data_IF_769510198255
#
_entry.id   IF_769510198255
#
_cell.length_a   1.000
_cell.length_b   1.000
_cell.length_c   1.000
_cell.angle_alpha   90.00
_cell.angle_beta   90.00
_cell.angle_gamma   90.00
#
_symmetry.space_group_name_H-M   'P 1'
#
loop_
_entity.id
_entity.type
_entity.pdbx_description
1 polymer ?
#
# COMPACT_ATOMS: atom_id res chain seq x y z
N UNK A 1 8.57 32.11 -13.07
CA UNK A 1 8.05 31.25 -11.93
C UNK A 1 8.10 29.23 -12.69
N UNK A 2 9.39 29.14 -12.15
CA UNK A 2 9.98 27.72 -12.81
C UNK A 2 9.38 26.96 -11.93
N UNK A 3 8.53 26.03 -12.94
CA UNK A 3 7.64 25.19 -12.75
C UNK A 3 8.56 24.26 -12.10
N UNK A 4 8.54 23.74 -11.00
CA UNK A 4 9.07 22.17 -10.23
C UNK A 4 9.25 21.28 -10.67
N UNK A 5 9.93 20.91 -11.92
CA UNK A 5 10.06 19.67 -12.68
C UNK A 5 9.69 18.47 -11.93
N UNK A 6 8.34 17.66 -11.37
CA UNK A 6 8.05 16.86 -11.02
C UNK A 6 9.01 15.43 -11.24
N UNK A 7 9.77 14.93 -9.60
CA UNK A 7 10.20 14.19 -10.55
C UNK A 7 9.56 12.74 -11.52
N UNK A 8 9.71 12.28 -12.97
CA UNK A 8 8.74 11.90 -13.32
C UNK A 8 8.57 10.16 -12.88
N UNK A 9 9.86 9.72 -11.96
CA UNK A 9 9.70 8.72 -11.43
C UNK A 9 8.98 8.79 -9.80
N UNK A 10 8.85 9.44 -9.29
CA UNK A 10 8.22 9.83 -8.17
C UNK A 10 6.37 9.83 -8.34
N UNK A 11 6.12 10.59 -9.60
CA UNK A 11 4.91 10.48 -10.48
C UNK A 11 4.66 9.24 -10.88
N UNK A 12 4.85 8.55 -11.42
CA UNK A 12 5.03 7.02 -11.74
C UNK A 12 5.01 6.52 -10.57
N UNK A 13 5.30 6.52 -9.92
CA UNK A 13 5.19 5.62 -8.65
C UNK A 13 4.26 5.83 -7.70
N UNK A 14 3.59 6.60 -7.55
CA UNK A 14 2.33 7.51 -6.80
C UNK A 14 1.63 6.90 -7.58
N UNK A 15 1.75 7.47 -8.82
CA UNK A 15 0.20 6.66 -9.85
C UNK A 15 -0.45 5.12 -9.51
N UNK A 16 1.12 4.61 -9.52
CA UNK A 16 1.11 3.18 -9.41
C UNK A 16 0.25 3.18 -8.28
N UNK A 17 1.11 3.10 -6.93
CA UNK A 17 0.37 2.80 -5.70
C UNK A 17 -1.20 3.35 -5.68
N UNK A 18 -1.51 4.07 -6.12
CA UNK A 18 -2.96 5.09 -6.36
C UNK A 18 -3.91 3.48 -6.42
N UNK A 19 -3.49 3.27 -7.74
CA UNK A 19 -4.29 2.75 -9.06
C UNK A 19 -4.34 1.08 -8.31
N UNK A 20 -3.53 0.41 -7.43
CA UNK A 20 -2.97 -0.60 -6.50
C UNK A 20 -4.23 -0.45 -5.42
N UNK A 21 -4.09 0.71 -4.69
CA UNK A 21 -4.89 0.33 -3.85
C UNK A 21 -6.33 0.63 -4.05
N UNK A 22 -7.10 1.31 -5.26
CA UNK A 22 -8.37 1.43 -5.65
C UNK A 22 -8.71 0.04 -6.15
N UNK A 23 -7.89 -0.82 -6.98
CA UNK A 23 -8.15 -1.91 -7.36
C UNK A 23 -8.29 -2.97 -6.33
N UNK A 24 -7.72 -3.00 -5.22
CA UNK A 24 -7.77 -3.59 -3.44
C UNK A 24 -9.30 -3.62 -2.91
N UNK A 25 -9.51 -2.17 -3.22
CA UNK A 25 -11.09 -1.75 -2.74
C UNK A 25 -11.81 -1.64 -3.19
N UNK A 26 -11.78 -2.29 -4.84
CA UNK A 26 -12.93 -2.51 -5.44
C UNK A 26 -13.18 -4.56 -5.54
N UNK A 27 -12.38 -4.80 -5.13
CA UNK A 27 -12.07 -6.57 -4.90
C UNK A 27 -12.85 -6.38 -3.79
N UNK A 28 -12.86 -5.76 -2.82
CA UNK A 28 -13.56 -6.01 -1.00
C UNK A 28 -15.11 -5.92 -1.38
N UNK A 29 -15.52 -4.77 -2.01
CA UNK A 29 -16.74 -4.22 -2.58
C UNK A 29 -17.08 -5.48 -3.20
N UNK A 30 -16.78 -6.15 -4.36
CA UNK A 30 -17.41 -6.99 -5.35
C UNK A 30 -17.71 -8.42 -4.79
N UNK A 31 -17.23 -8.81 -3.36
CA UNK A 31 -17.65 -10.05 -2.84
C UNK A 31 -19.10 -10.26 -2.31
N UNK A 32 -20.16 -9.65 -2.86
CA UNK A 32 -21.21 -10.10 -3.13
C UNK A 32 -21.12 -11.77 -3.26
N UNK A 33 -22.23 -12.45 -2.97
CA UNK A 33 -22.43 -13.63 -3.09
C UNK A 33 -22.34 -14.44 -4.16
N UNK A 34 -22.71 -13.74 -5.56
CA UNK A 34 -22.62 -14.18 -7.29
C UNK A 34 -21.40 -13.43 -7.69
N UNK A 35 -20.28 -13.46 -7.44
CA UNK A 35 -19.30 -12.40 -8.11
C UNK A 35 -18.12 -13.05 -8.26
N UNK A 36 -18.67 -14.15 -8.99
CA UNK A 36 -17.20 -14.65 -9.89
C UNK A 36 -16.22 -13.51 -10.42
N UNK A 37 -14.99 -13.59 -11.18
CA UNK A 37 -14.54 -12.18 -11.84
C UNK A 37 -14.37 -12.97 -13.38
N UNK A 38 -14.77 -12.23 -14.09
CA UNK A 38 -14.76 -12.50 -15.26
C UNK A 38 -13.78 -13.88 -16.13
N UNK A 39 -12.64 -13.98 -15.43
CA UNK A 39 -11.78 -14.80 -16.07
C UNK A 39 -11.99 -16.24 -15.00
N UNK A 40 -12.27 -16.40 -14.58
CA UNK A 40 -12.10 -17.81 -13.30
C UNK A 40 -11.92 -17.37 -12.34
N UNK A 41 -11.83 -18.58 -10.67
CA UNK A 41 -10.77 -18.37 -9.74
C UNK A 41 -9.70 -18.78 -9.81
N UNK A 42 -9.20 -18.71 -11.51
CA UNK A 42 -7.53 -18.17 -11.40
C UNK A 42 -6.44 -16.83 -11.28
N UNK A 43 -5.76 -16.60 -10.95
CA UNK A 43 -4.79 -15.95 -11.44
C UNK A 43 -4.66 -15.03 -12.83
N UNK A 44 -4.80 -13.63 -12.82
CA UNK A 44 -5.03 -13.10 -14.55
C UNK A 44 -3.80 -13.51 -14.96
N UNK A 45 -3.99 -13.83 -16.60
CA UNK A 45 -3.09 -14.89 -17.50
C UNK A 45 -1.60 -14.07 -17.34
N UNK A 46 -1.55 -12.56 -17.16
CA UNK A 46 0.08 -11.65 -17.03
C UNK A 46 0.35 -12.14 -15.70
N UNK A 47 0.24 -12.60 -14.00
CA UNK A 47 0.64 -13.36 -13.21
C UNK A 47 1.13 -14.30 -12.52
N UNK A 48 1.50 -15.14 -14.46
CA UNK A 48 1.79 -16.31 -14.40
C UNK A 48 3.66 -16.41 -14.89
N UNK A 49 4.36 -15.49 -14.10
CA UNK A 49 5.80 -15.64 -13.86
C UNK A 49 6.63 -16.34 -12.76
N UNK A 50 7.05 -17.47 -12.64
CA UNK A 50 8.12 -18.24 -11.80
C UNK A 50 7.46 -18.97 -10.62
N UNK A 51 7.48 -19.98 -10.38
CA UNK A 51 7.29 -21.17 -9.59
C UNK A 51 8.45 -20.84 -7.99
N UNK A 52 8.09 -21.14 -7.26
CA UNK A 52 8.60 -21.63 -5.74
C UNK A 52 8.06 -21.65 -4.34
N UNK A 53 7.40 -22.78 -4.14
CA UNK A 53 7.04 -22.81 -2.68
C UNK A 53 5.77 -22.94 -2.06
N UNK A 54 5.61 -24.25 -1.89
CA UNK A 54 3.90 -24.48 -1.25
C UNK A 54 3.76 -24.10 0.24
N UNK A 55 2.75 -23.13 0.00
CA UNK A 55 1.63 -22.86 1.28
C UNK A 55 0.80 -21.78 1.01
N UNK A 56 -0.68 -22.54 1.15
CA UNK A 56 -1.77 -21.24 1.03
C UNK A 56 -1.58 -20.32 0.26
N UNK A 57 -1.45 -19.54 -0.86
CA UNK A 57 -0.95 -17.82 -1.08
C UNK A 57 -1.89 -16.79 -0.87
N UNK A 58 -3.05 -17.35 -0.75
CA UNK A 58 -4.09 -15.58 -0.67
C UNK A 58 -4.03 -15.02 0.38
N UNK A 59 -3.57 -16.35 1.82
CA UNK A 59 -3.66 -15.37 3.39
C UNK A 59 -2.48 -14.11 3.44
N UNK A 60 -1.29 -14.62 2.69
CA UNK A 60 -0.10 -13.83 2.99
C UNK A 60 0.14 -12.88 2.45
N UNK A 61 -0.48 -13.03 1.23
CA UNK A 61 -0.60 -11.42 0.03
C UNK A 61 -1.33 -10.45 0.14
N UNK A 62 -2.68 -10.98 1.13
CA UNK A 62 -3.57 -10.01 1.28
C UNK A 62 -3.06 -9.32 3.00
N UNK A 63 -2.17 -10.10 3.64
CA UNK A 63 -1.78 -9.65 4.95
C UNK A 63 -1.27 -9.16 4.97
N UNK A 64 0.43 -9.17 4.26
CA UNK A 64 1.50 -8.00 3.50
C UNK A 64 0.52 -7.06 3.00
N UNK A 65 0.08 -6.82 2.19
CA UNK A 65 -0.61 -5.50 1.50
C UNK A 65 -1.31 -4.79 2.77
N UNK A 66 -2.06 -5.13 3.54
CA UNK A 66 -2.76 -4.14 4.71
C UNK A 66 -1.45 -4.33 5.14
N UNK A 67 -0.74 -4.74 5.72
CA UNK A 67 0.20 -4.32 7.18
C UNK A 67 1.17 -3.10 6.08
N UNK A 68 1.30 -3.27 4.89
CA UNK A 68 1.95 -1.96 4.43
C UNK A 68 1.20 -0.79 4.51
N UNK A 69 -0.13 -0.87 4.29
CA UNK A 69 -0.67 0.00 4.18
C UNK A 69 -1.17 0.64 5.75
N UNK A 70 -1.02 -0.02 6.45
CA UNK A 70 -1.10 0.57 8.27
C UNK A 70 0.05 1.15 8.03
N UNK A 71 1.33 0.27 8.30
CA UNK A 71 2.97 1.24 8.38
C UNK A 71 2.81 2.22 7.52
N UNK A 72 2.39 2.26 6.20
CA UNK A 72 2.62 3.92 5.53
C UNK A 72 1.41 4.99 5.68
N UNK A 73 0.45 4.07 6.48
CA UNK A 73 -0.69 5.84 7.25
C UNK A 73 -0.70 5.96 8.53
N UNK A 74 0.11 5.04 9.51
CA UNK A 74 1.03 5.22 10.68
C UNK A 74 2.55 6.40 10.60
N UNK A 75 3.00 6.17 9.08
CA UNK A 75 4.26 6.95 9.04
C UNK A 75 3.63 8.54 8.34
N UNK A 76 2.24 8.42 7.71
CA UNK A 76 1.93 9.29 7.07
C UNK A 76 1.05 10.44 8.23
N UNK A 77 0.69 9.98 9.39
CA UNK A 77 0.12 10.94 10.47
C UNK A 77 1.40 11.37 10.91
N UNK A 78 1.11 12.84 11.08
CA UNK A 78 2.14 13.66 11.29
C UNK A 78 2.96 13.61 12.86
N UNK A 79 2.68 12.83 14.25
CA UNK A 79 3.43 12.16 14.81
C UNK A 79 3.59 10.76 14.88
N UNK A 80 3.10 9.92 13.85
CA UNK A 80 3.57 8.65 13.44
C UNK A 80 2.65 8.02 14.26
N UNK A 81 1.67 8.94 15.43
CA UNK A 81 0.89 7.51 16.02
C UNK A 81 -0.38 7.33 15.72
N UNK A 82 -1.72 6.74 15.76
CA UNK A 82 -2.91 6.28 15.60
C UNK A 82 -3.63 5.31 16.56
N UNK A 83 -4.92 5.81 16.39
CA UNK A 83 -5.31 4.43 17.71
C UNK A 83 -5.87 3.15 16.70
N UNK A 84 -6.37 2.21 17.17
CA UNK A 84 -6.82 1.08 15.95
C UNK A 84 -8.15 1.56 15.36
N UNK A 85 -9.07 2.34 15.81
CA UNK A 85 -10.37 2.76 15.29
C UNK A 85 -9.92 3.45 13.85
N UNK A 86 -9.01 4.40 14.16
CA UNK A 86 -8.00 5.49 12.67
C UNK A 86 -7.24 4.53 11.99
N UNK A 87 -6.65 3.19 12.49
CA UNK A 87 -5.99 2.81 11.75
C UNK A 87 -6.84 1.87 10.30
N UNK A 88 -7.94 1.23 11.25
CA UNK A 88 -8.93 0.33 10.69
C UNK A 88 -9.61 1.00 9.82
N UNK A 89 -10.20 2.27 9.88
CA UNK A 89 -10.74 3.81 8.78
C UNK A 89 -9.87 3.80 7.71
N UNK A 90 -8.48 4.43 8.10
CA UNK A 90 -7.11 4.28 7.31
C UNK A 90 -6.91 3.57 6.50
N UNK A 91 -7.07 2.34 6.15
CA UNK A 91 -6.81 0.77 5.59
C UNK A 91 -8.11 0.16 4.99
N UNK A 92 -9.13 1.13 5.44
CA UNK A 92 -10.79 0.61 5.17
C UNK A 92 -10.70 -1.15 5.46
N UNK A 93 -10.55 -1.27 6.53
CA UNK A 93 -10.70 -2.59 7.28
C UNK A 93 -11.92 -2.25 9.02
N UNK A 94 -12.28 -4.00 8.94
CA UNK A 94 -12.94 -3.63 10.30
C UNK A 94 -11.97 -3.39 11.54
N UNK A 95 -12.29 -3.11 12.48
CA UNK A 95 -11.75 -2.80 14.20
C UNK A 95 -11.48 -4.10 14.11
N UNK A 96 -11.63 -5.37 14.58
CA UNK A 96 -10.89 -6.92 14.79
C UNK A 96 -10.29 -6.84 13.68
N UNK A 97 -9.67 -6.84 12.53
CA UNK A 97 -9.02 -6.71 11.35
C UNK A 97 -7.83 -6.43 11.40
N UNK A 98 -8.20 -4.66 12.14
CA UNK A 98 -7.05 -3.91 12.06
C UNK A 98 -6.16 -4.30 13.62
N UNK A 99 -7.20 -4.49 14.88
CA UNK A 99 -6.53 -5.63 16.25
C UNK A 99 -5.40 -6.13 15.69
N UNK A 100 -6.14 -7.22 15.00
CA UNK A 100 -4.74 -8.79 14.71
C UNK A 100 -3.87 -7.91 14.13
N UNK A 101 -3.70 -7.24 12.36
CA UNK A 101 -3.05 -6.51 11.81
C UNK A 101 -1.93 -6.28 12.74
N UNK A 102 -2.18 -5.11 13.96
CA UNK A 102 -1.43 -4.10 14.79
C UNK A 102 -0.52 -5.55 15.89
N UNK A 103 -0.93 -6.57 15.98
CA UNK A 103 -0.52 -7.43 16.96
C UNK A 103 0.31 -8.09 16.25
N UNK A 104 0.18 -8.84 14.70
CA UNK A 104 0.88 -9.45 14.43
C UNK A 104 2.45 -8.31 13.96
N UNK A 105 1.98 -7.11 13.82
CA UNK A 105 2.97 -6.36 13.35
C UNK A 105 3.92 -5.83 14.56
N UNK A 106 3.12 -5.98 15.74
CA UNK A 106 3.89 -5.69 16.99
C UNK A 106 4.59 -6.89 17.40
N UNK A 107 4.66 -8.36 17.08
CA UNK A 107 5.33 -9.69 17.25
C UNK A 107 6.26 -9.82 16.11
N UNK A 108 6.35 -9.04 15.31
CA UNK A 108 7.28 -8.86 14.27
C UNK A 108 8.48 -7.23 14.49
N UNK A 109 8.45 -6.62 15.52
CA UNK A 109 8.75 -5.80 15.81
C UNK A 109 8.60 -4.37 15.18
N UNK A 110 7.48 -4.42 13.97
CA UNK A 110 7.35 -2.97 13.45
C UNK A 110 6.98 -2.24 13.76
N UNK A 111 5.87 -2.05 14.88
CA UNK A 111 5.13 -0.86 15.69
C UNK A 111 5.26 -1.94 16.85
N UNK A 112 4.76 -0.36 17.81
CA UNK A 112 4.91 -0.95 19.28
C UNK A 112 3.81 -0.30 20.11
N UNK A 113 2.67 -0.47 20.78
CA UNK A 113 1.64 0.32 21.47
C UNK A 113 2.46 0.88 22.83
N UNK A 114 1.49 2.11 23.05
CA UNK A 114 1.46 2.91 24.23
C UNK A 114 0.32 3.37 24.56
N UNK A 115 0.14 3.44 26.11
CA UNK A 115 -0.88 4.49 26.79
C UNK A 115 -0.88 5.76 25.73
N UNK A 116 -1.69 6.43 25.49
CA UNK A 116 -2.02 7.54 25.12
C UNK A 116 -1.85 8.70 26.23
N UNK A 117 -0.21 9.48 26.25
CA UNK A 117 -0.53 10.59 26.87
C UNK A 117 -1.72 11.35 27.45
N UNK A 118 -2.32 11.80 26.66
CA UNK A 118 -3.73 12.74 26.70
C UNK A 118 -5.08 11.83 27.22
N UNK A 119 -5.17 10.54 27.27
CA UNK A 119 -5.78 9.26 27.71
C UNK A 119 -5.56 8.31 28.14
N UNK A 120 -5.32 7.93 29.07
CA UNK A 120 -4.16 6.95 29.67
C UNK A 120 -5.43 5.65 29.33
N UNK A 121 -6.65 5.80 28.83
CA UNK A 121 -7.40 4.58 28.83
C UNK A 121 -7.50 4.26 27.04
N UNK A 122 -6.51 4.98 26.33
CA UNK A 122 -6.61 4.77 25.05
C UNK A 122 -5.18 4.59 24.58
N UNK A 123 -5.41 3.37 24.02
CA UNK A 123 -3.78 2.74 22.89
C UNK A 123 -3.27 2.94 21.73
N UNK A 124 -2.65 3.71 21.85
CA UNK A 124 -1.61 4.48 20.12
C UNK A 124 -0.75 3.30 19.91
N UNK A 125 -0.98 2.86 18.44
CA UNK A 125 0.36 2.68 17.74
C UNK A 125 1.30 3.19 16.81
N UNK A 126 2.48 2.93 17.37
CA UNK A 126 3.33 3.53 16.79
C UNK A 126 4.32 2.95 15.75
N UNK A 127 5.07 3.13 14.74
CA UNK A 127 6.09 3.01 14.00
C UNK A 127 7.27 2.48 14.87
N UNK A 128 8.14 1.55 14.46
CA UNK A 128 9.50 1.31 15.20
C UNK A 128 10.41 1.82 14.34
N UNK A 129 11.92 1.47 14.31
CA UNK A 129 12.67 1.83 13.65
C UNK A 129 12.62 0.86 12.51
N UNK A 130 12.61 -0.15 12.50
CA UNK A 130 12.30 -1.60 11.86
C UNK A 130 10.96 -1.26 10.84
N UNK A 131 9.95 -1.04 11.86
CA UNK A 131 9.22 -0.04 10.51
C UNK A 131 9.53 0.72 9.72
N UNK A 132 10.03 1.94 10.06
CA UNK A 132 10.32 2.98 9.51
C UNK A 132 11.09 2.40 7.96
N UNK A 133 12.35 1.43 8.39
CA UNK A 133 13.23 1.22 7.49
C UNK A 133 12.67 -0.38 6.62
N UNK A 134 11.57 -1.07 6.81
CA UNK A 134 11.05 -2.08 6.04
C UNK A 134 9.96 -0.89 5.01
N UNK A 135 9.56 0.03 5.56
CA UNK A 135 8.96 0.87 4.12
C UNK A 135 9.57 1.71 3.29
N UNK A 136 11.28 2.33 3.99
CA UNK A 136 12.26 2.60 2.83
C UNK A 136 12.29 1.81 1.95
N UNK A 137 12.97 0.64 2.50
CA UNK A 137 13.86 -0.51 1.57
C UNK A 137 12.23 -0.76 0.16
N UNK A 138 11.01 -1.24 0.67
CA UNK A 138 9.71 -1.42 0.02
C UNK A 138 9.60 -0.44 -1.00
N UNK A 139 9.44 1.28 -0.79
CA UNK A 139 9.89 2.22 -1.06
C UNK A 139 10.83 2.39 -2.35
N UNK A 140 12.33 2.41 -2.05
CA UNK A 140 13.42 2.36 -2.26
C UNK A 140 13.51 0.90 -3.64
N UNK A 141 12.55 -0.22 -3.62
CA UNK A 141 12.70 -1.16 -4.28
C UNK A 141 11.43 -0.92 -5.64
N UNK A 142 10.36 -0.05 -4.61
CA UNK A 142 9.37 0.61 -6.17
C UNK A 142 10.00 1.07 -6.77
N UNK A 143 10.89 1.99 -6.13
CA UNK A 143 11.51 3.38 -7.36
C UNK A 143 12.37 2.55 -8.62
N UNK A 144 13.15 1.80 -8.11
CA UNK A 144 14.21 1.13 -8.73
C UNK A 144 13.35 0.76 -9.86
N UNK A 145 12.17 -0.49 -9.39
CA UNK A 145 11.39 -1.16 -10.51
C UNK A 145 10.97 0.27 -11.51
N UNK A 146 10.35 1.42 -11.23
CA UNK A 146 10.07 2.29 -11.65
C UNK A 146 11.23 2.84 -12.95
N UNK A 147 12.15 3.14 -12.13
CA UNK A 147 13.47 3.54 -13.12
C UNK A 147 13.79 2.63 -14.38
N UNK A 148 14.21 1.27 -13.32
CA UNK A 148 14.45 0.08 -14.97
C UNK A 148 13.55 0.02 -15.84
N UNK A 149 12.20 0.18 -15.52
CA UNK A 149 11.10 0.35 -16.46
C UNK A 149 10.94 1.37 -17.82
N UNK A 150 11.31 2.71 -17.23
CA UNK A 150 11.53 3.56 -18.00
C UNK A 150 12.68 3.91 -18.51
N UNK A 151 13.72 2.98 -18.14
CA UNK A 151 15.08 3.53 -18.87
C UNK A 151 15.52 3.69 -20.32
N UNK A 152 14.40 3.18 -20.80
CA UNK A 152 14.16 3.24 -22.30
C UNK A 152 13.84 4.72 -22.64
N UNK A 153 13.29 5.40 -21.80
CA UNK A 153 12.45 6.53 -22.44
C UNK A 153 13.39 8.03 -22.17
N UNK A 154 12.86 9.23 -23.16
CA UNK A 154 13.78 10.40 -22.98
C UNK A 154 13.19 10.88 -21.95
N UNK A 155 13.87 11.48 -21.34
CA UNK A 155 13.67 12.51 -19.72
C UNK A 155 11.96 13.25 -20.23
N UNK A 156 11.60 13.86 -21.72
CA UNK A 156 10.50 13.86 -21.98
C UNK A 156 9.30 13.15 -22.17
N UNK A 157 9.74 11.57 -22.73
CA UNK A 157 8.79 11.19 -22.60
C UNK A 157 8.56 10.59 -21.23
N UNK A 158 9.28 10.21 -20.61
CA UNK A 158 9.03 9.69 -19.28
C UNK A 158 8.42 10.91 -17.97
N UNK A 159 8.59 12.26 -18.37
CA UNK A 159 7.70 12.93 -17.74
C UNK A 159 6.35 13.27 -18.48
N UNK A 160 6.18 13.22 -19.73
CA UNK A 160 4.78 12.80 -20.80
C UNK A 160 3.99 12.03 -20.16
N UNK A 161 5.00 10.75 -20.15
CA UNK A 161 3.98 9.30 -19.56
C UNK A 161 3.32 9.75 -17.80
N UNK A 162 4.45 9.91 -17.10
CA UNK A 162 4.25 10.65 -15.45
C UNK A 162 2.65 11.19 -16.08
N UNK A 163 2.76 12.50 -16.31
CA UNK A 163 1.30 13.47 -16.64
C UNK A 163 0.29 12.84 -16.62
N UNK A 164 0.14 11.75 -18.26
CA UNK A 164 -0.62 11.21 -18.71
C UNK A 164 -0.82 10.00 -17.69
N UNK A 165 -0.37 9.50 -16.74
CA UNK A 165 -0.54 8.26 -15.69
C UNK A 165 -1.11 8.59 -14.59
N UNK A 166 -0.75 9.97 -14.33
CA UNK A 166 -1.43 10.38 -13.00
C UNK A 166 -2.96 11.29 -13.34
N UNK A 167 -3.25 11.67 -14.38
CA UNK A 167 -4.68 12.14 -14.66
C UNK A 167 -5.57 10.87 -15.02
N UNK A 168 -4.92 9.91 -15.82
CA UNK A 168 -5.88 8.58 -15.76
C UNK A 168 -6.04 8.11 -14.70
N UNK A 169 -5.41 7.83 -13.57
CA UNK A 169 -5.92 6.99 -12.06
C UNK A 169 -6.34 8.27 -12.09
N UNK A 170 -6.56 9.55 -11.76
CA UNK A 170 -7.44 10.28 -10.92
C UNK A 170 -8.69 10.64 -11.76
N UNK A 171 -8.75 9.95 -12.99
CA UNK A 171 -9.90 9.78 -13.78
C UNK A 171 -10.74 8.08 -13.78
N UNK A 172 -9.93 7.75 -13.15
CA UNK A 172 -10.46 6.26 -12.65
C UNK A 172 -11.70 6.29 -11.61
N UNK A 173 -12.80 5.30 -12.31
CA UNK A 173 -13.83 5.16 -11.18
C UNK A 173 -13.75 4.56 -10.15
N UNK A 174 -13.79 4.57 -9.21
CA UNK A 174 -13.91 4.52 -7.47
C UNK A 174 -14.79 3.83 -6.95
#
# INVERSE_FOLDING_TARGET
MVSQSQDPVAAIEAALVTMRRDQQRGRLHRRGPDGAPPWGDGPPPWTRGERGGHHGPHDRTLGGAARFRMLDALLSAGDARMGISEIAEAISVDQPRASRLVNESAERGLVTRRADERDARRSVVELTEAGRALLENARATRRSAVTDAIAGFTPEEAATFAALLTRFVEAWPR
#
